data_IF_069438131597
#
_entry.id   IF_069438131597
#
_cell.length_a   1.000
_cell.length_b   1.000
_cell.length_c   1.000
_cell.angle_alpha   90.00
_cell.angle_beta   90.00
_cell.angle_gamma   90.00
#
_symmetry.space_group_name_H-M   'P 1'
#
loop_
_entity.id
_entity.type
_entity.pdbx_description
1 polymer ?
#
# COMPACT_ATOMS: atom_id res chain seq x y z
N UNK A 1 -22.51 -12.41 0.11
CA UNK A 1 -21.45 -12.55 -1.15
C UNK A 1 -20.60 -11.19 -0.47
N UNK A 2 -19.30 -11.75 -0.14
CA UNK A 2 -18.59 -10.72 0.12
C UNK A 2 -17.85 -10.22 -0.98
N UNK A 3 -18.01 -9.32 -1.58
CA UNK A 3 -17.04 -8.72 -2.40
C UNK A 3 -15.58 -8.25 -1.87
N UNK A 4 -14.91 -9.20 -1.53
CA UNK A 4 -13.51 -9.12 -1.46
C UNK A 4 -13.09 -9.09 -2.82
N UNK A 5 -13.22 -7.74 -2.93
CA UNK A 5 -12.56 -7.13 -4.39
C UNK A 5 -10.77 -7.45 -4.22
N UNK A 6 -10.42 -8.50 -5.06
CA UNK A 6 -9.44 -8.44 -5.98
C UNK A 6 -8.83 -7.31 -6.38
N UNK A 7 -8.12 -6.06 -5.18
CA UNK A 7 -8.01 -5.17 -5.63
C UNK A 7 -6.80 -5.73 -5.64
N UNK A 8 -6.44 -5.45 -7.41
CA UNK A 8 -4.38 -5.67 -7.29
C UNK A 8 -3.97 -5.20 -6.52
N UNK A 9 -2.75 -5.65 -6.13
CA UNK A 9 -1.98 -4.65 -5.15
C UNK A 9 -1.42 -3.47 -5.59
N UNK A 10 -0.91 -2.46 -4.77
CA UNK A 10 -0.09 -1.06 -5.09
C UNK A 10 1.16 -1.42 -5.38
N UNK A 11 2.30 -0.59 -6.47
CA UNK A 11 3.39 -0.69 -6.32
C UNK A 11 4.07 0.46 -5.47
N UNK A 12 5.30 0.94 -4.74
CA UNK A 12 5.44 1.97 -4.01
C UNK A 12 5.30 3.45 -5.13
N UNK A 13 5.29 3.14 -6.66
CA UNK A 13 5.23 4.23 -7.17
C UNK A 13 3.61 4.68 -7.17
N UNK A 14 2.79 3.89 -7.42
CA UNK A 14 0.82 3.85 -7.70
C UNK A 14 0.95 4.37 -6.03
N UNK A 15 1.61 4.16 -5.16
CA UNK A 15 1.52 4.74 -3.79
C UNK A 15 1.95 6.32 -3.18
N UNK A 16 2.85 6.40 -3.98
CA UNK A 16 3.96 7.63 -4.17
C UNK A 16 2.84 8.84 -5.07
N UNK A 17 2.20 8.41 -6.34
CA UNK A 17 1.77 9.32 -7.37
C UNK A 17 0.33 9.50 -6.72
N UNK A 18 -0.55 8.26 -5.91
CA UNK A 18 -2.01 8.80 -5.76
C UNK A 18 -0.99 9.82 -4.09
N UNK A 19 -1.08 9.38 -3.49
CA UNK A 19 -0.82 10.54 -2.09
C UNK A 19 0.07 10.99 -1.82
N UNK A 20 0.92 11.38 -3.09
CA UNK A 20 1.65 12.45 -2.45
C UNK A 20 2.78 12.25 -2.00
N UNK A 21 3.20 11.34 -1.64
CA UNK A 21 4.08 10.62 -0.01
C UNK A 21 5.53 10.58 -1.15
N UNK A 22 6.68 10.68 -0.48
CA UNK A 22 7.75 10.31 -0.74
C UNK A 22 8.28 8.32 -0.63
N UNK A 23 8.60 7.94 -1.44
CA UNK A 23 8.70 6.69 -1.81
C UNK A 23 9.41 5.82 -0.15
N UNK A 24 10.53 6.86 0.39
CA UNK A 24 11.16 6.17 2.07
C UNK A 24 10.23 6.55 2.91
N UNK A 25 8.87 7.16 3.10
CA UNK A 25 8.00 6.98 3.64
C UNK A 25 6.91 5.97 3.39
N UNK A 26 7.02 5.45 2.11
CA UNK A 26 6.16 4.65 2.40
C UNK A 26 6.48 3.42 2.85
N UNK A 27 7.76 3.28 2.51
CA UNK A 27 8.86 1.87 2.96
C UNK A 27 8.65 1.92 4.37
N UNK A 28 9.32 2.99 4.78
CA UNK A 28 8.82 2.91 6.62
C UNK A 28 7.62 2.96 7.25
N UNK A 29 6.40 3.25 6.40
CA UNK A 29 4.94 2.80 6.90
C UNK A 29 4.72 1.60 6.67
N UNK A 30 4.90 1.02 5.22
CA UNK A 30 4.99 -0.76 5.20
C UNK A 30 5.60 -1.78 6.15
N UNK A 31 7.22 -0.99 6.80
CA UNK A 31 7.43 -1.78 7.81
C UNK A 31 7.15 -1.36 8.78
N UNK A 32 6.59 -0.31 9.06
CA UNK A 32 6.42 -0.01 10.75
C UNK A 32 5.22 -0.87 10.94
N UNK A 33 3.88 -0.53 10.26
CA UNK A 33 2.70 -1.53 10.15
C UNK A 33 2.43 -2.85 9.51
N UNK A 34 3.79 -3.40 9.10
CA UNK A 34 3.71 -4.89 8.77
C UNK A 34 2.69 -5.02 7.39
N UNK A 35 2.35 -4.10 6.45
CA UNK A 35 1.88 -3.85 5.28
C UNK A 35 1.88 -5.36 4.44
N UNK A 36 0.96 -6.07 4.08
CA UNK A 36 1.07 -7.38 3.47
C UNK A 36 1.34 -7.09 1.50
N UNK A 37 2.34 -8.01 1.54
CA UNK A 37 2.78 -7.37 0.29
C UNK A 37 3.22 -9.19 -0.50
N UNK A 38 3.28 -8.89 -1.85
CA UNK A 38 3.49 -10.12 -2.33
C UNK A 38 4.51 -9.21 -3.45
N UNK A 39 5.43 -10.43 -4.56
CA UNK A 39 6.11 -10.19 -5.55
C UNK A 39 5.72 -11.02 -6.41
N UNK A 40 5.27 -9.94 -7.62
CA UNK A 40 4.89 -10.74 -9.17
C UNK A 40 6.03 -10.29 -10.16
N UNK A 41 6.52 -10.96 -10.98
CA UNK A 41 7.26 -10.30 -12.00
C UNK A 41 8.26 -9.10 -11.84
N UNK A 42 9.43 -9.29 -10.54
CA UNK A 42 10.06 -8.70 -9.92
C UNK A 42 9.64 -7.28 -9.34
N UNK A 43 7.98 -7.08 -9.30
CA UNK A 43 7.77 -5.87 -8.78
C UNK A 43 7.35 -6.51 -7.18
N UNK A 44 7.60 -5.36 -6.28
CA UNK A 44 6.47 -5.49 -4.68
C UNK A 44 4.81 -4.87 -4.88
N UNK A 45 4.19 -5.38 -4.51
CA UNK A 45 3.18 -4.98 -4.25
C UNK A 45 2.15 -4.61 -2.80
N UNK A 46 1.84 -3.99 -2.31
CA UNK A 46 1.10 -3.78 -0.87
C UNK A 46 -0.17 -3.83 -1.13
N UNK A 47 -0.89 -4.81 -0.35
CA UNK A 47 -2.29 -4.85 -0.33
C UNK A 47 -2.92 -3.49 -0.06
N UNK A 48 -4.18 -3.00 -0.90
CA UNK A 48 -4.46 -1.92 -0.77
C UNK A 48 -5.49 -1.24 0.47
N UNK A 49 -5.65 -2.14 1.23
CA UNK A 49 -6.31 -1.80 2.99
C UNK A 49 -5.20 -1.58 3.47
N UNK A 50 -4.48 -1.88 3.80
CA UNK A 50 -3.58 -1.63 4.77
C UNK A 50 -2.44 -0.04 4.43
N UNK A 51 -2.51 0.39 2.49
CA UNK A 51 -2.27 1.55 2.10
C UNK A 51 -2.95 2.44 2.87
N UNK A 52 -4.46 1.76 2.34
CA UNK A 52 -5.48 3.18 2.50
C UNK A 52 -5.95 3.81 3.64
N UNK A 53 -5.90 1.94 4.85
CA UNK A 53 -5.55 2.40 6.30
C UNK A 53 -4.95 3.03 7.10
N UNK A 54 -3.86 3.07 6.32
CA UNK A 54 -2.43 3.57 7.18
C UNK A 54 -2.84 5.27 7.22
N UNK A 55 -3.23 5.50 5.53
CA UNK A 55 -3.31 7.14 5.48
C UNK A 55 -4.24 7.98 5.72
N UNK A 56 -5.69 6.66 5.91
CA UNK A 56 -6.80 7.43 6.71
C UNK A 56 -6.63 7.56 8.36
N UNK A 57 -5.69 6.57 8.68
CA UNK A 57 -5.25 6.81 10.28
C UNK A 57 -4.34 8.32 10.34
N UNK A 58 -3.61 9.01 9.36
CA UNK A 58 -2.48 10.14 9.28
C UNK A 58 -3.23 10.90 8.92
N UNK A 59 -4.59 11.08 8.24
CA UNK A 59 -5.15 12.06 7.25
C UNK A 59 -6.24 12.99 8.86
N UNK A 60 -6.37 11.93 10.05
CA UNK A 60 -7.17 12.42 11.10
C UNK A 60 -5.98 13.19 12.23
#
# INVERSE_FOLDING_TARGET
>A
MNRETLTAGLTADDIATVWHIPKGSIYRYAHKYRWRRYTHIGRTYYHPQDVTATFDRLAK
#
